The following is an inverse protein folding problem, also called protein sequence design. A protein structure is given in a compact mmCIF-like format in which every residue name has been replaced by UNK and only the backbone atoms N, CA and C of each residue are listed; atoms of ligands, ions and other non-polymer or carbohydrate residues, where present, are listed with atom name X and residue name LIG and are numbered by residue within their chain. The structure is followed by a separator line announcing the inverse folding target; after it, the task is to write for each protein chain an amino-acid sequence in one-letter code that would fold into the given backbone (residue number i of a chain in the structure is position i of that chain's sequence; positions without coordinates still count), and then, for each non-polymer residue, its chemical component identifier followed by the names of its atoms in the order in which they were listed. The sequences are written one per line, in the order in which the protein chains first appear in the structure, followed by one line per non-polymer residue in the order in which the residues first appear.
data_IF_320984910004
#
_entry.id   IF_320984910004
#
_cell.length_a   1.000
_cell.length_b   1.000
_cell.length_c   1.000
_cell.angle_alpha   90.00
_cell.angle_beta   90.00
_cell.angle_gamma   90.00
#
_symmetry.space_group_name_H-M   'P 1'
#
loop_
_entity.id
_entity.type
_entity.pdbx_description
1 polymer ?
#
# COMPACT_ATOMS: atom_id res chain seq x y z
N UNK A 1 13.05 12.00 -71.67
CA UNK A 1 13.58 11.41 -70.51
C UNK A 1 13.45 12.30 -68.93
N UNK A 2 14.04 13.34 -69.17
CA UNK A 2 14.12 13.91 -67.47
C UNK A 2 12.90 14.24 -66.86
N UNK A 3 11.71 14.12 -67.44
CA UNK A 3 10.38 13.93 -66.60
C UNK A 3 10.30 13.01 -66.15
N UNK A 4 10.14 11.41 -66.93
CA UNK A 4 9.67 10.28 -66.11
C UNK A 4 11.21 9.94 -64.78
N UNK A 5 12.31 10.53 -64.96
CA UNK A 5 13.38 10.23 -64.21
C UNK A 5 12.79 10.84 -62.48
N UNK A 6 12.53 12.43 -62.90
CA UNK A 6 11.42 12.95 -61.95
C UNK A 6 10.05 12.17 -60.95
N UNK A 7 9.84 12.04 -61.40
CA UNK A 7 8.43 11.07 -61.06
C UNK A 7 9.01 9.77 -60.86
N UNK A 8 9.70 8.91 -60.97
CA UNK A 8 10.34 7.86 -60.33
C UNK A 8 11.35 7.99 -59.17
N UNK A 9 12.19 9.02 -59.10
CA UNK A 9 12.21 9.69 -57.74
C UNK A 9 11.63 10.20 -56.54
N UNK A 10 10.58 10.53 -57.27
CA UNK A 10 9.36 11.01 -56.20
C UNK A 10 8.45 9.85 -55.41
N UNK A 11 8.67 9.10 -56.67
CA UNK A 11 7.83 7.59 -55.36
C UNK A 11 8.55 6.97 -54.76
N UNK A 12 10.24 7.20 -55.18
CA UNK A 12 10.92 6.19 -53.82
C UNK A 12 10.92 6.99 -53.08
N UNK A 13 11.36 8.30 -53.32
CA UNK A 13 11.12 9.02 -51.76
C UNK A 13 10.32 9.28 -51.19
N UNK A 14 8.87 9.39 -51.45
CA UNK A 14 7.61 8.74 -51.05
C UNK A 14 7.87 7.27 -50.15
N UNK A 15 8.16 6.19 -50.95
CA UNK A 15 7.92 4.83 -50.37
C UNK A 15 9.36 4.85 -49.31
N UNK A 16 10.83 5.17 -49.19
CA UNK A 16 11.33 5.11 -48.48
C UNK A 16 11.67 5.94 -46.97
N UNK A 17 10.42 7.37 -47.16
CA UNK A 17 9.51 8.26 -46.23
C UNK A 17 8.81 7.26 -45.81
N UNK A 18 7.74 6.35 -46.05
CA UNK A 18 6.83 5.52 -45.42
C UNK A 18 7.58 4.61 -44.57
N UNK A 19 8.85 3.75 -45.31
CA UNK A 19 8.97 2.90 -44.83
C UNK A 19 9.99 3.05 -43.11
N UNK A 20 9.92 4.33 -43.65
CA UNK A 20 11.50 4.84 -42.38
C UNK A 20 9.85 5.04 -41.19
N UNK A 21 9.23 5.83 -41.60
CA UNK A 21 8.04 5.99 -40.61
C UNK A 21 7.09 4.48 -39.98
N UNK A 22 6.85 3.80 -40.31
CA UNK A 22 7.06 3.05 -40.82
C UNK A 22 7.34 1.82 -39.46
N UNK A 23 8.92 2.09 -39.73
CA UNK A 23 10.69 1.90 -38.63
C UNK A 23 10.66 2.53 -37.53
N UNK A 24 9.89 3.92 -37.66
CA UNK A 24 9.63 4.67 -36.24
C UNK A 24 8.23 4.32 -35.09
N UNK A 25 7.30 3.32 -36.14
CA UNK A 25 7.05 3.14 -34.97
C UNK A 25 7.34 1.67 -34.23
N UNK A 26 7.69 2.16 -32.86
CA UNK A 26 7.81 1.42 -31.94
C UNK A 26 6.79 0.96 -31.26
N UNK A 27 6.40 -0.53 -31.49
CA UNK A 27 5.25 -1.30 -31.17
C UNK A 27 5.71 -1.62 -29.99
N UNK A 28 5.71 -0.39 -29.13
CA UNK A 28 6.16 -1.01 -27.29
C UNK A 28 4.12 -1.85 -27.39
N UNK A 29 5.15 -3.19 -26.65
CA UNK A 29 3.94 -3.90 -26.50
C UNK A 29 2.96 -3.54 -25.48
N UNK A 30 1.99 -2.79 -25.65
CA UNK A 30 1.12 -2.56 -24.29
C UNK A 30 0.28 -3.61 -24.31
N UNK A 31 1.08 -3.98 -23.24
CA UNK A 31 0.46 -5.47 -22.16
C UNK A 31 -0.59 -4.57 -21.49
N UNK A 32 -1.70 -5.56 -22.53
CA UNK A 32 -3.26 -4.93 -22.01
C UNK A 32 -2.99 -5.10 -20.37
N UNK A 33 -4.08 -4.02 -20.00
CA UNK A 33 -3.54 -4.38 -17.93
C UNK A 33 -4.97 -5.29 -18.16
N UNK A 34 -4.83 -6.32 -17.44
CA UNK A 34 -5.67 -7.74 -16.94
C UNK A 34 -6.56 -7.25 -16.31
N UNK A 35 -7.96 -7.33 -16.73
CA UNK A 35 -9.19 -7.10 -15.68
C UNK A 35 -9.13 -8.65 -14.75
N UNK A 36 -9.09 -8.34 -13.70
CA UNK A 36 -9.84 -9.31 -12.66
C UNK A 36 -11.13 -9.06 -11.83
N UNK A 37 -12.34 -9.42 -11.55
CA UNK A 37 -13.45 -9.58 -10.32
C UNK A 37 -13.29 -10.66 -9.77
N UNK A 38 -13.23 -10.54 -8.53
CA UNK A 38 -13.29 -12.01 -7.37
C UNK A 38 -14.67 -11.56 -6.34
N UNK A 39 -15.22 -12.32 -6.54
CA UNK A 39 -16.46 -12.96 -5.72
C UNK A 39 -15.85 -13.65 -4.40
N UNK A 40 -14.99 -14.56 -4.67
CA UNK A 40 -14.71 -15.58 -3.89
C UNK A 40 -13.55 -15.61 -2.70
N UNK A 41 -13.34 -16.19 -2.05
CA UNK A 41 -11.59 -16.15 -1.08
C UNK A 41 -10.87 -17.00 -2.39
N UNK A 42 -11.54 -17.82 -3.08
CA UNK A 42 -10.72 -18.87 -3.91
C UNK A 42 -9.49 -18.19 -5.08
N UNK A 43 -11.08 -16.96 -5.29
CA UNK A 43 -10.18 -16.57 -6.85
C UNK A 43 -9.06 -14.86 -5.97
N UNK A 44 -9.19 -14.94 -4.83
CA UNK A 44 -8.10 -13.99 -4.47
C UNK A 44 -7.04 -14.79 -4.30
N UNK A 45 -7.29 -16.03 -3.45
CA UNK A 45 -5.99 -17.06 -3.89
C UNK A 45 -5.44 -17.48 -5.34
N UNK A 46 -6.51 -17.41 -5.99
CA UNK A 46 -5.57 -17.78 -7.34
C UNK A 46 -4.85 -16.38 -8.49
N UNK A 47 -5.59 -15.26 -7.74
CA UNK A 47 -4.72 -14.12 -8.63
C UNK A 47 -3.32 -14.15 -7.46
N UNK A 48 -3.10 -14.60 -6.22
CA UNK A 48 -2.05 -14.25 -5.44
C UNK A 48 -1.44 -15.39 -6.09
N UNK A 49 -1.87 -16.74 -6.48
CA UNK A 49 -0.67 -17.89 -7.48
C UNK A 49 0.04 -17.17 -8.43
N UNK A 50 -1.09 -16.67 -9.48
CA UNK A 50 -0.72 -16.09 -10.84
C UNK A 50 0.38 -15.07 -10.79
N UNK A 51 0.04 -14.34 -9.60
CA UNK A 51 0.95 -13.32 -9.69
C UNK A 51 2.31 -14.25 -9.02
N UNK A 52 2.41 -14.68 -7.99
CA UNK A 52 3.55 -15.39 -7.35
C UNK A 52 4.80 -16.17 -8.37
N UNK A 53 3.59 -16.98 -8.97
CA UNK A 53 4.43 -17.42 -10.28
C UNK A 53 5.20 -16.65 -11.27
N UNK A 54 5.03 -15.70 -11.60
CA UNK A 54 6.09 -15.04 -12.01
C UNK A 54 7.30 -15.02 -12.10
N UNK A 55 8.49 -15.10 -13.15
CA UNK A 55 9.70 -14.99 -13.24
C UNK A 55 10.20 -14.55 -12.31
N UNK A 56 11.38 -14.70 -11.72
CA UNK A 56 12.26 -14.20 -10.76
C UNK A 56 12.99 -12.71 -11.44
N UNK A 57 12.43 -11.07 -10.76
CA UNK A 57 12.75 -9.97 -11.45
C UNK A 57 14.07 -10.06 -10.31
N UNK A 58 14.26 -8.18 -10.54
CA UNK A 58 15.49 -7.85 -9.46
C UNK A 58 14.84 -6.78 -9.23
N UNK A 59 16.03 -5.61 -8.48
CA UNK A 59 15.98 -5.13 -7.59
C UNK A 59 15.55 -3.58 -8.08
N UNK A 60 16.06 -3.52 -9.51
CA UNK A 60 15.66 -2.42 -10.47
C UNK A 60 14.42 -2.71 -11.70
N UNK A 61 14.31 -4.30 -12.01
CA UNK A 61 13.78 -4.66 -12.96
C UNK A 61 12.45 -5.45 -12.06
N UNK A 62 11.60 -5.35 -11.05
CA UNK A 62 10.56 -6.13 -10.89
C UNK A 62 9.77 -7.09 -11.41
N UNK A 63 9.37 -8.19 -11.08
CA UNK A 63 8.48 -8.60 -12.21
C UNK A 63 7.33 -8.53 -11.72
N UNK A 64 6.75 -7.68 -12.64
CA UNK A 64 5.33 -6.95 -12.21
C UNK A 64 4.72 -7.59 -13.06
N UNK A 65 3.02 -7.74 -12.97
CA UNK A 65 1.37 -7.61 -13.32
C UNK A 65 0.82 -6.76 -13.47
N UNK A 66 0.55 -5.65 -14.43
CA UNK A 66 -0.44 -4.86 -14.06
C UNK A 66 -1.93 -5.25 -14.61
N UNK A 67 -2.57 -5.42 -13.71
CA UNK A 67 -4.09 -5.51 -13.27
C UNK A 67 -4.78 -4.31 -12.44
N UNK A 68 -6.18 -4.57 -13.56
CA UNK A 68 -6.74 -3.90 -12.52
C UNK A 68 -8.06 -5.08 -11.91
N UNK A 69 -8.23 -4.75 -10.75
CA UNK A 69 -8.51 -6.24 -9.54
C UNK A 69 -9.87 -5.40 -9.08
N UNK A 70 -11.35 -5.73 -9.48
CA UNK A 70 -12.78 -5.28 -9.02
C UNK A 70 -12.82 -6.46 -7.87
N UNK A 71 -12.92 -6.19 -6.50
CA UNK A 71 -13.86 -7.47 -5.26
C UNK A 71 -14.97 -6.57 -5.66
N UNK A 72 -15.94 -8.02 -5.91
CA UNK A 72 -17.43 -7.65 -5.89
C UNK A 72 -18.19 -8.13 -5.12
N UNK A 73 -17.86 -8.66 -3.84
CA UNK A 73 -18.24 -9.21 -2.78
C UNK A 73 -17.42 -9.19 -1.44
N UNK A 74 -18.31 -9.05 -0.32
CA UNK A 74 -17.26 -9.41 0.51
C UNK A 74 -16.53 -10.57 0.61
N UNK A 75 -15.52 -10.49 1.19
CA UNK A 75 -14.59 -12.17 0.74
C UNK A 75 -14.13 -12.34 2.60
N UNK A 76 -14.44 -13.62 2.96
CA UNK A 76 -13.94 -14.41 3.86
C UNK A 76 -12.82 -14.88 3.72
N UNK A 77 -11.59 -15.11 4.48
CA UNK A 77 -10.55 -15.20 4.02
C UNK A 77 -10.53 -16.59 5.25
N UNK A 78 -11.22 -16.37 6.82
CA UNK A 78 -10.99 -17.74 7.65
C UNK A 78 -11.02 -18.92 7.33
N UNK A 79 -11.78 -19.48 6.14
CA UNK A 79 -11.08 -20.63 6.04
C UNK A 79 -10.13 -21.29 5.06
N UNK A 80 -9.18 -20.52 4.48
CA UNK A 80 -7.78 -20.51 3.87
C UNK A 80 -6.78 -20.53 4.47
N UNK A 81 -6.39 -21.63 4.55
CA UNK A 81 -5.24 -22.00 5.41
C UNK A 81 -3.84 -21.58 4.88
N UNK A 82 -3.45 -21.33 3.24
CA UNK A 82 -2.35 -21.37 2.66
C UNK A 82 -2.35 -19.75 1.92
N UNK A 83 -2.78 -19.03 2.57
CA UNK A 83 -2.76 -17.37 2.31
C UNK A 83 -1.21 -16.88 2.46
N UNK A 84 -0.70 -16.50 1.40
CA UNK A 84 0.87 -16.25 1.34
C UNK A 84 0.74 -14.86 1.27
N UNK A 85 0.14 -13.84 0.88
CA UNK A 85 -0.16 -12.75 -0.20
C UNK A 85 0.01 -12.51 -1.55
N UNK A 86 0.08 -11.14 -2.05
CA UNK A 86 0.22 -10.72 -3.33
C UNK A 86 1.90 -10.64 -3.48
N UNK A 87 2.42 -10.85 -4.15
CA UNK A 87 4.16 -10.79 -4.48
C UNK A 87 4.97 -11.56 -3.54
N UNK A 88 5.70 -11.62 -4.21
CA UNK A 88 6.96 -12.42 -3.58
C UNK A 88 8.42 -11.88 -3.29
N UNK A 89 8.63 -10.82 -2.50
CA UNK A 89 9.44 -9.53 -2.07
C UNK A 89 11.05 -10.12 -1.93
N UNK A 90 11.42 -11.53 -1.93
CA UNK A 90 12.75 -11.64 -2.10
C UNK A 90 13.12 -12.10 -3.55
N UNK A 91 12.71 -12.10 -4.45
CA UNK A 91 12.36 -12.73 -5.67
C UNK A 91 11.92 -11.48 -6.64
N UNK A 92 11.52 -10.02 -5.68
CA UNK A 92 11.14 -8.98 -6.98
C UNK A 92 10.00 -9.02 -7.19
N UNK A 93 8.96 -10.25 -7.04
CA UNK A 93 7.55 -10.13 -7.89
C UNK A 93 6.80 -9.84 -6.67
N UNK A 94 5.52 -8.55 -7.85
CA UNK A 94 5.03 -8.13 -7.08
C UNK A 94 3.83 -7.23 -8.06
N UNK A 95 2.90 -6.84 -7.96
CA UNK A 95 1.63 -6.00 -8.46
C UNK A 95 1.72 -4.02 -9.28
N UNK A 96 0.93 -4.31 -9.76
CA UNK A 96 0.97 -2.47 -10.61
C UNK A 96 -0.47 -2.44 -11.25
N UNK A 97 -0.82 -1.62 -11.10
CA UNK A 97 -2.42 -1.17 -11.68
C UNK A 97 -3.11 -0.84 -10.69
N UNK A 98 -4.73 -0.93 -10.51
CA UNK A 98 -5.68 -0.58 -9.62
C UNK A 98 -6.02 -2.19 -8.76
N UNK A 99 -6.44 -1.69 -7.56
CA UNK A 99 -7.41 -2.97 -6.52
C UNK A 99 -7.81 -1.89 -6.08
N UNK A 100 -9.14 -2.10 -6.61
CA UNK A 100 -10.36 -1.15 -6.51
C UNK A 100 -11.30 -2.73 -5.55
N UNK A 101 -11.93 -2.30 -3.94
CA UNK A 101 -12.47 -2.93 -3.34
C UNK A 101 -13.69 -2.58 -3.11
N UNK A 102 -14.25 -1.85 -4.01
CA UNK A 102 -15.82 -1.24 -4.39
C UNK A 102 -16.48 -1.43 -3.26
N UNK A 103 -16.02 -0.98 -2.25
CA UNK A 103 -16.42 -0.51 -0.72
C UNK A 103 -17.05 -2.13 -0.23
N UNK A 104 -15.98 -3.36 -0.25
CA UNK A 104 -16.13 -4.30 0.42
C UNK A 104 -15.12 -4.88 1.18
N UNK A 105 -15.23 -5.85 1.85
CA UNK A 105 -14.42 -6.03 3.24
C UNK A 105 -13.76 -7.28 2.94
N UNK A 106 -12.50 -7.24 3.23
CA UNK A 106 -11.96 -8.90 3.05
C UNK A 106 -11.39 -9.06 4.50
N UNK A 107 -12.44 -10.15 4.77
CA UNK A 107 -11.81 -10.42 6.60
C UNK A 107 -11.19 -11.69 6.32
N UNK A 108 -10.72 -11.91 7.95
CA UNK A 108 -10.14 -13.26 8.46
C UNK A 108 -8.68 -13.68 7.70
N UNK A 109 -8.13 -12.84 7.21
CA UNK A 109 -7.16 -12.93 6.95
C UNK A 109 -6.29 -13.41 8.18
N UNK A 110 -5.06 -14.47 7.79
CA UNK A 110 -4.29 -15.10 8.37
C UNK A 110 -2.74 -15.77 7.89
N UNK A 111 -2.03 -14.63 8.22
CA UNK A 111 -0.73 -14.68 7.53
C UNK A 111 0.38 -14.86 8.49
N UNK A 112 0.97 -16.27 8.69
CA UNK A 112 2.29 -16.50 9.40
C UNK A 112 3.91 -16.23 8.41
N UNK A 113 4.57 -15.32 8.19
CA UNK A 113 6.13 -15.81 8.43
C UNK A 113 7.27 -15.78 9.23
N UNK A 114 7.81 -17.18 9.22
CA UNK A 114 8.72 -17.98 10.60
C UNK A 114 9.88 -17.13 9.68
N UNK A 115 9.78 -17.12 8.33
CA UNK A 115 11.26 -16.63 7.56
C UNK A 115 11.97 -15.10 7.98
N UNK A 116 13.24 -15.14 7.89
CA UNK A 116 13.66 -13.70 7.67
C UNK A 116 13.83 -13.18 6.55
N UNK A 117 12.92 -13.48 5.41
CA UNK A 117 13.06 -13.41 4.40
C UNK A 117 11.89 -12.81 4.12
N UNK A 118 11.52 -11.30 3.61
CA UNK A 118 10.59 -10.24 2.34
C UNK A 118 9.51 -10.55 3.60
N UNK A 119 8.91 -8.78 3.12
CA UNK A 119 8.05 -7.89 3.89
C UNK A 119 6.90 -8.33 4.12
N UNK A 120 5.63 -8.44 4.62
CA UNK A 120 4.36 -8.92 4.31
C UNK A 120 3.28 -7.93 4.90
N UNK A 121 2.27 -7.86 3.77
CA UNK A 121 0.84 -7.17 3.98
C UNK A 121 0.01 -8.25 4.71
N UNK A 122 -1.29 -7.33 4.53
CA UNK A 122 -2.34 -8.55 4.92
C UNK A 122 -2.89 -9.36 3.58
N UNK A 123 -2.62 -8.02 2.29
CA UNK A 123 -3.00 -8.18 1.27
C UNK A 123 -1.64 -8.62 0.41
N UNK A 124 -0.74 -7.36 0.53
CA UNK A 124 0.13 -7.45 -0.86
C UNK A 124 1.46 -7.43 -0.04
N UNK A 125 2.69 -8.45 -0.45
CA UNK A 125 3.64 -8.53 0.14
C UNK A 125 4.93 -7.53 -0.30
N UNK A 126 4.31 -6.84 -1.84
CA UNK A 126 5.24 -6.21 -2.66
C UNK A 126 4.35 -5.61 -4.21
N UNK A 127 4.53 -4.02 -3.50
CA UNK A 127 3.21 -3.47 -4.87
C UNK A 127 4.46 -2.51 -5.94
N UNK A 128 4.25 -2.09 -6.68
CA UNK A 128 4.91 -0.87 -7.40
C UNK A 128 3.74 0.10 -8.30
N UNK A 129 3.69 1.23 -7.98
CA UNK A 129 2.68 1.68 -9.20
C UNK A 129 1.49 1.62 -9.14
N UNK A 130 0.83 1.74 -7.88
CA UNK A 130 -0.46 1.09 -7.76
C UNK A 130 -1.60 1.61 -6.95
N UNK A 131 -3.16 1.78 -7.41
CA UNK A 131 -4.13 2.29 -6.65
C UNK A 131 -4.92 1.57 -5.77
N UNK A 132 -4.35 1.82 -4.59
CA UNK A 132 -5.41 0.23 -3.53
C UNK A 132 -6.91 1.54 -2.96
N UNK A 133 -8.19 1.28 -3.20
CA UNK A 133 -9.18 1.88 -3.07
C UNK A 133 -10.59 1.42 -2.77
N UNK A 134 -11.21 1.85 -1.46
CA UNK A 134 -12.93 1.36 -0.97
C UNK A 134 -12.45 0.38 -0.33
N UNK A 135 -11.59 -0.45 0.09
CA UNK A 135 -11.81 -1.33 0.97
C UNK A 135 -11.43 -1.73 2.22
N UNK A 136 -11.77 -2.56 3.01
CA UNK A 136 -11.70 -2.63 4.65
C UNK A 136 -11.12 -3.84 4.57
N UNK A 137 -10.00 -4.58 5.12
CA UNK A 137 -9.20 -5.22 5.22
C UNK A 137 -9.12 -5.76 6.86
N UNK A 138 -9.63 -7.00 7.42
CA UNK A 138 -9.06 -7.44 8.59
C UNK A 138 -9.14 -8.80 8.89
N UNK A 139 -8.01 -8.83 9.50
CA UNK A 139 -7.88 -10.17 10.34
C UNK A 139 -5.55 -10.24 11.31
N UNK A 140 -4.72 -10.98 10.89
CA UNK A 140 -3.64 -10.80 11.68
C UNK A 140 -2.66 -11.47 10.37
N UNK A 141 -1.41 -10.99 10.86
CA UNK A 141 -0.41 -10.82 10.04
C UNK A 141 0.67 -11.10 11.26
N UNK A 142 1.44 -12.37 11.33
CA UNK A 142 2.76 -12.30 12.28
C UNK A 142 4.32 -12.35 10.85
N UNK A 143 4.80 -11.61 11.24
CA UNK A 143 6.53 -11.65 10.54
C UNK A 143 7.58 -11.89 11.52
N UNK A 144 8.61 -12.15 11.16
CA UNK A 144 9.99 -11.93 11.30
C UNK A 144 10.82 -10.80 10.23
N UNK A 145 10.29 -10.18 9.10
CA UNK A 145 10.74 -9.60 8.71
C UNK A 145 9.04 -8.25 8.70
N UNK A 146 9.48 -7.24 7.85
CA UNK A 146 8.65 -5.48 7.74
C UNK A 146 7.25 -6.12 7.68
N UNK A 147 6.22 -5.79 8.13
CA UNK A 147 4.76 -5.80 8.20
C UNK A 147 3.86 -5.03 7.78
N UNK A 148 3.32 -4.61 6.74
CA UNK A 148 1.94 -4.16 6.38
C UNK A 148 0.12 -4.48 6.54
N UNK A 149 -0.25 -3.78 7.24
CA UNK A 149 -2.18 -4.04 7.54
C UNK A 149 -2.30 -4.58 6.02
N UNK A 150 -2.48 -3.43 4.82
CA UNK A 150 -2.19 -4.12 3.55
C UNK A 150 -1.03 -4.10 3.12
N UNK A 151 -0.10 -3.61 2.74
CA UNK A 151 0.98 -3.45 2.01
C UNK A 151 2.32 -3.53 2.85
N UNK A 152 2.75 -4.82 2.42
CA UNK A 152 4.23 -5.35 3.19
C UNK A 152 5.52 -3.85 2.59
N UNK A 153 5.62 -3.93 1.23
CA UNK A 153 6.26 -3.16 0.76
C UNK A 153 5.84 -2.80 -0.08
N UNK A 154 5.95 -1.24 -0.62
CA UNK A 154 5.88 -0.55 -2.19
C UNK A 154 7.41 0.23 -2.57
N UNK A 155 7.77 -0.22 -3.84
CA UNK A 155 8.90 0.00 -4.30
C UNK A 155 8.93 1.48 -5.39
N UNK A 156 7.60 1.59 -5.80
CA UNK A 156 7.23 2.87 -6.38
C UNK A 156 6.03 3.51 -6.06
N UNK A 157 5.47 4.37 -6.73
CA UNK A 157 4.20 5.43 -6.69
C UNK A 157 3.65 4.25 -5.79
N UNK A 158 2.67 4.74 -5.29
CA UNK A 158 1.36 4.26 -4.99
C UNK A 158 -0.04 5.50 -3.61
N UNK A 159 -1.31 4.68 -4.66
CA UNK A 159 -2.15 5.53 -3.47
C UNK A 159 -2.86 4.34 -2.40
N UNK A 160 -3.29 5.17 -1.97
CA UNK A 160 -4.21 4.55 -0.85
C UNK A 160 -5.54 5.53 -0.77
N UNK A 161 -6.83 5.07 -0.68
CA UNK A 161 -7.51 6.06 -0.59
C UNK A 161 -8.83 4.93 -0.26
N UNK A 162 -9.75 5.82 0.74
CA UNK A 162 -10.76 5.36 1.74
C UNK A 162 -10.49 3.45 1.94
N UNK A 163 -9.24 3.94 2.66
CA UNK A 163 -8.75 2.04 2.91
C UNK A 163 -9.40 2.09 4.45
N UNK A 164 -9.45 0.69 4.85
CA UNK A 164 -9.17 0.59 6.44
C UNK A 164 -8.44 -1.02 6.78
N UNK A 165 -7.48 -0.37 7.54
CA UNK A 165 -6.52 -2.06 8.15
C UNK A 165 -7.62 -2.45 9.60
N UNK A 166 -7.80 -3.38 9.87
CA UNK A 166 -8.04 -3.60 10.80
C UNK A 166 -7.66 -4.91 11.56
N UNK A 167 -5.93 -4.62 12.02
CA UNK A 167 -5.46 -5.70 12.00
C UNK A 167 -4.64 -6.39 13.32
N UNK A 168 -4.29 -7.24 13.88
CA UNK A 168 -3.23 -7.61 14.39
C UNK A 168 -2.10 -8.24 13.77
N UNK A 169 -0.95 -6.79 14.06
CA UNK A 169 0.26 -7.20 13.55
C UNK A 169 1.35 -7.29 13.98
N UNK A 170 2.46 -8.82 14.18
CA UNK A 170 3.02 -9.48 14.94
C UNK A 170 3.99 -9.06 14.34
N UNK A 171 5.34 -8.45 14.82
CA UNK A 171 6.65 -9.01 14.56
C UNK A 171 7.64 -9.49 15.46
N UNK A 172 7.39 -10.47 15.46
CA UNK A 172 8.13 -11.74 15.81
C UNK A 172 9.08 -11.90 16.44
N UNK A 173 10.53 -11.68 15.68
CA UNK A 173 11.83 -11.81 15.82
C UNK A 173 12.10 -11.11 14.48
N UNK A 174 13.55 -10.55 14.62
CA UNK A 174 14.54 -10.16 13.92
C UNK A 174 14.28 -8.83 14.07
N UNK A 175 15.40 -7.78 13.34
CA UNK A 175 15.80 -6.86 13.63
C UNK A 175 15.49 -6.13 12.36
N UNK A 176 15.79 -4.26 12.96
CA UNK A 176 15.73 -3.35 12.01
C UNK A 176 14.37 -3.38 10.72
N UNK A 177 13.37 -4.21 11.38
CA UNK A 177 12.64 -4.13 10.43
C UNK A 177 11.07 -3.04 11.05
N UNK A 178 9.79 -2.67 10.32
CA UNK A 178 8.88 -2.10 10.77
C UNK A 178 7.84 -3.00 10.71
N UNK A 179 6.38 -1.52 11.64
CA UNK A 179 4.84 -2.45 10.89
C UNK A 179 4.55 -1.02 11.53
N UNK A 180 3.79 -1.35 10.29
CA UNK A 180 2.97 0.05 9.75
C UNK A 180 1.22 -0.61 9.70
N UNK A 181 0.32 0.07 10.22
CA UNK A 181 -1.19 0.08 10.03
C UNK A 181 -1.42 -0.39 8.98
N UNK A 182 -0.98 0.68 8.15
CA UNK A 182 -1.65 0.46 5.92
C UNK A 182 0.05 -0.12 5.46
N UNK A 183 0.86 0.29 6.04
CA UNK A 183 2.22 0.36 5.08
C UNK A 183 3.51 -0.27 6.06
N UNK A 184 3.92 -1.77 5.87
CA UNK A 184 5.41 -1.72 6.31
C UNK A 184 6.43 -1.15 5.81
N UNK A 185 6.76 -0.76 4.97
CA UNK A 185 7.72 0.03 3.92
C UNK A 185 7.60 0.69 3.02
N UNK A 186 8.04 1.71 2.47
CA UNK A 186 8.42 2.58 1.34
C UNK A 186 9.74 2.37 0.87
N UNK A 187 9.83 1.74 -0.56
CA UNK A 187 11.60 1.83 -0.58
C UNK A 187 12.08 -0.16 0.36
N UNK A 188 13.44 0.18 0.16
CA UNK A 188 14.33 -1.06 0.35
C UNK A 188 14.68 -2.04 -0.60
N UNK A 189 15.42 -2.01 -1.90
CA UNK A 189 15.73 -2.08 -3.03
C UNK A 189 16.44 -0.49 -3.93
N UNK A 190 16.31 -1.06 -5.17
CA UNK A 190 17.50 -0.20 -6.00
C UNK A 190 16.01 0.40 -6.33
N UNK A 191 15.46 1.93 -5.51
CA UNK A 191 14.67 2.91 -5.62
C UNK A 191 14.99 3.86 -7.01
N UNK A 192 14.50 4.04 -7.58
CA UNK A 192 14.34 5.37 -8.50
C UNK A 192 14.27 6.78 -8.11
N UNK A 193 14.54 7.87 -7.28
CA UNK A 193 13.96 8.55 -7.01
C UNK A 193 12.95 9.37 -7.47
N UNK A 194 12.30 10.01 -6.89
CA UNK A 194 11.45 10.59 -7.25
C UNK A 194 9.83 10.03 -6.68
N UNK A 195 9.39 8.49 -6.11
CA UNK A 195 8.30 8.09 -6.05
C UNK A 195 7.19 9.05 -5.51
N UNK A 196 5.76 9.21 -5.97
CA UNK A 196 5.02 9.63 -5.11
C UNK A 196 4.01 8.73 -4.34
N UNK A 197 3.87 8.99 -2.72
CA UNK A 197 2.69 8.21 -2.40
C UNK A 197 1.45 9.10 -1.58
N UNK A 198 1.03 8.79 -1.83
CA UNK A 198 -0.76 8.83 -1.38
C UNK A 198 -1.52 8.34 -0.32
N UNK A 199 -1.79 8.75 0.85
CA UNK A 199 -2.73 8.09 1.73
C UNK A 199 -3.68 8.68 2.12
N UNK A 200 -5.35 8.92 1.50
CA UNK A 200 -6.14 9.94 2.12
C UNK A 200 -7.37 8.55 2.64
N UNK A 201 -7.93 9.71 3.27
CA UNK A 201 -9.42 9.14 3.90
C UNK A 201 -9.12 7.81 4.56
N UNK A 202 -7.86 7.39 4.86
CA UNK A 202 -7.54 6.08 5.33
C UNK A 202 -7.61 5.76 6.85
N UNK A 203 -7.44 4.59 7.37
CA UNK A 203 -7.28 4.17 9.04
C UNK A 203 -6.66 3.03 9.07
N UNK A 204 -5.92 2.66 10.48
CA UNK A 204 -5.06 1.70 10.91
C UNK A 204 -6.50 1.50 11.96
N UNK A 205 -6.35 0.21 12.56
CA UNK A 205 -7.34 0.11 13.86
C UNK A 205 -6.56 -1.61 14.26
N UNK A 206 -6.77 -1.66 15.62
CA UNK A 206 -6.18 -3.15 15.97
C UNK A 206 -4.55 -2.97 17.02
N UNK A 207 -4.11 -3.37 16.98
CA UNK A 207 -2.76 -4.09 17.75
C UNK A 207 -1.68 -4.23 16.93
N UNK A 208 -0.65 -3.68 17.05
CA UNK A 208 0.61 -3.69 16.78
C UNK A 208 1.59 -4.09 17.32
N UNK A 209 2.37 -5.15 17.65
CA UNK A 209 3.16 -5.49 18.46
C UNK A 209 4.73 -5.77 17.96
N UNK A 210 5.65 -5.34 18.50
CA UNK A 210 7.18 -5.48 18.25
C UNK A 210 7.97 -6.19 19.44
N UNK A 211 8.24 -7.50 18.98
CA UNK A 211 9.08 -8.13 20.25
C UNK A 211 10.47 -7.76 20.34
N UNK A 212 11.26 -6.99 19.57
CA UNK A 212 11.94 -6.85 19.54
C UNK A 212 12.28 -5.07 19.44
N UNK A 213 13.55 -4.34 20.29
CA UNK A 213 14.15 -3.07 20.75
C UNK A 213 14.58 -2.79 19.06
N UNK A 214 14.65 -3.18 18.34
CA UNK A 214 15.08 -2.21 16.99
C UNK A 214 14.02 -1.98 15.91
N UNK A 215 13.13 -2.69 16.27
CA UNK A 215 11.73 -2.77 15.22
C UNK A 215 10.96 -1.31 15.68
N UNK A 216 10.94 -0.08 14.70
CA UNK A 216 9.81 0.48 14.78
C UNK A 216 8.57 0.26 14.39
N UNK A 217 7.79 0.61 15.23
CA UNK A 217 5.99 0.74 14.93
C UNK A 217 5.48 2.44 15.01
N UNK A 218 4.84 1.57 13.56
CA UNK A 218 3.91 3.24 13.23
C UNK A 218 2.77 2.91 13.08
N UNK A 219 1.46 3.81 13.67
CA UNK A 219 0.39 3.49 13.08
C UNK A 219 -0.27 3.69 11.75
N UNK A 220 0.33 4.26 10.66
CA UNK A 220 0.13 3.74 9.09
C UNK A 220 1.23 3.62 8.60
N UNK A 221 2.54 4.25 8.73
CA UNK A 221 3.48 3.23 8.27
C UNK A 221 4.40 3.08 8.79
N UNK A 222 5.14 2.35 9.02
CA UNK A 222 6.69 1.81 9.25
C UNK A 222 7.67 2.31 9.05
N UNK A 223 8.15 2.13 7.81
CA UNK A 223 9.43 3.08 7.54
C UNK A 223 9.33 3.75 5.81
N UNK A 224 9.97 5.07 6.02
CA UNK A 224 10.01 5.58 4.75
C UNK A 224 11.79 5.59 4.58
N UNK A 225 11.81 5.24 3.52
CA UNK A 225 13.25 5.36 2.94
C UNK A 225 13.60 6.80 1.96
N UNK A 226 14.72 6.85 1.21
CA UNK A 226 14.44 8.31 0.68
C UNK A 226 14.26 8.17 -0.71
N UNK A 227 14.31 9.23 -1.64
CA UNK A 227 13.68 9.00 -2.75
C UNK A 227 12.00 9.40 -3.09
N UNK A 228 11.28 9.20 -1.58
CA UNK A 228 10.04 8.84 -1.71
C UNK A 228 9.46 10.88 -0.90
N UNK A 229 8.21 11.21 -1.55
CA UNK A 229 7.21 12.22 -1.83
C UNK A 229 6.16 11.69 -0.97
N UNK A 230 5.57 11.77 -0.26
CA UNK A 230 4.61 10.94 0.96
C UNK A 230 3.94 12.12 1.62
N UNK A 231 2.29 12.27 0.99
CA UNK A 231 1.62 12.95 1.56
C UNK A 231 0.61 11.99 2.42
N UNK A 232 0.24 11.92 3.33
CA UNK A 232 -1.32 11.13 4.07
C UNK A 232 -1.57 12.74 4.71
N UNK A 233 -3.05 12.66 4.20
CA UNK A 233 -4.45 13.29 4.67
C UNK A 233 -5.87 12.54 4.88
N UNK A 234 -6.36 13.55 6.03
CA UNK A 234 -7.64 12.87 6.08
C UNK A 234 -7.85 11.55 7.21
N UNK A 235 -6.59 11.04 7.56
CA UNK A 235 -6.97 9.88 7.90
C UNK A 235 -6.46 9.54 9.43
N UNK A 236 -6.74 8.71 10.00
CA UNK A 236 -6.58 8.21 11.30
C UNK A 236 -6.23 6.97 11.98
N UNK A 237 -5.69 6.65 13.59
CA UNK A 237 -5.30 5.66 13.84
C UNK A 237 -6.04 5.46 15.08
N UNK A 238 -6.37 4.33 15.55
CA UNK A 238 -7.17 3.82 16.50
C UNK A 238 -7.01 2.33 16.75
N UNK A 239 -5.23 1.87 17.10
CA UNK A 239 -4.57 1.09 17.68
C UNK A 239 -3.87 1.14 18.95
N UNK A 240 -3.22 -0.10 19.27
CA UNK A 240 -2.66 0.15 20.45
C UNK A 240 -1.05 0.20 19.81
N UNK A 241 0.02 0.65 20.42
CA UNK A 241 1.37 0.16 19.71
C UNK A 241 2.17 -0.18 20.80
N UNK A 242 2.25 -1.58 20.32
CA UNK A 242 2.98 -2.49 21.63
C UNK A 242 4.61 -2.33 21.25
N UNK A 243 5.20 -1.88 21.66
CA UNK A 243 6.88 -1.81 21.16
C UNK A 243 7.91 -2.46 22.63
N UNK A 244 8.61 -3.75 22.38
CA UNK A 244 9.69 -3.87 23.32
C UNK A 244 10.95 -2.98 23.47
N UNK A 245 10.79 -1.56 23.68
CA UNK A 245 12.13 -0.71 23.42
C UNK A 245 12.31 0.47 22.33
N UNK A 246 11.78 -0.45 21.26
CA UNK A 246 11.66 0.55 20.06
C UNK A 246 11.25 2.09 19.98
N UNK A 247 11.27 2.43 18.69
CA UNK A 247 10.58 3.92 18.75
C UNK A 247 9.14 3.34 18.19
N UNK A 248 8.20 4.22 19.00
CA UNK A 248 6.97 4.30 18.17
C UNK A 248 6.50 5.66 17.64
N UNK A 249 6.11 5.83 16.51
CA UNK A 249 5.15 6.87 15.83
C UNK A 249 4.03 6.43 15.91
N UNK A 250 3.19 7.86 16.11
CA UNK A 250 1.59 8.00 16.17
C UNK A 250 1.07 7.86 14.48
N UNK A 251 1.40 8.12 13.55
CA UNK A 251 1.43 8.10 12.28
C UNK A 251 2.33 7.17 11.44
N UNK A 252 3.73 8.03 11.53
CA UNK A 252 4.76 7.50 10.97
C UNK A 252 5.87 7.10 11.63
N UNK A 253 6.43 5.40 11.87
CA UNK A 253 7.31 5.52 12.15
C UNK A 253 8.26 5.39 12.23
N UNK A 254 9.51 5.70 11.23
CA UNK A 254 10.65 6.18 10.57
C UNK A 254 10.32 7.00 9.35
N UNK A 255 11.15 8.43 9.19
CA UNK A 255 10.97 8.97 8.11
C UNK A 255 12.36 9.58 7.92
N UNK A 256 12.69 9.11 6.49
CA UNK A 256 13.65 9.13 6.27
C UNK A 256 13.67 9.86 4.11
N UNK A 257 11.91 10.48 4.25
CA UNK A 257 11.70 10.24 3.08
C UNK A 257 12.36 12.31 2.44
N UNK A 258 11.97 12.30 0.86
CA UNK A 258 12.54 13.33 0.70
C UNK A 258 11.81 14.70 0.61
N UNK A 259 10.16 14.02 1.45
CA UNK A 259 9.49 15.07 1.56
C UNK A 259 8.21 14.38 2.08
N UNK A 260 8.23 14.65 3.39
CA UNK A 260 6.24 13.82 4.06
C UNK A 260 5.62 15.49 4.37
N UNK A 261 4.40 15.06 4.24
CA UNK A 261 3.34 15.84 4.57
C UNK A 261 2.41 15.03 5.45
N UNK A 262 2.07 15.75 6.56
CA UNK A 262 0.54 15.05 6.99
C UNK A 262 -0.16 16.28 7.66
N UNK A 263 -1.93 16.13 7.00
CA UNK A 263 -2.18 17.15 6.95
C UNK A 263 -3.84 16.49 7.76
N UNK A 264 -4.57 16.89 8.40
CA UNK A 264 -5.62 16.50 8.87
C UNK A 264 -5.26 15.10 9.60
N UNK A 265 -4.80 14.71 10.55
CA UNK A 265 -4.86 13.36 11.15
C UNK A 265 -4.97 13.22 12.41
N UNK A 266 -5.56 11.96 12.86
CA UNK A 266 -6.16 11.87 14.12
C UNK A 266 -5.36 10.69 14.89
N UNK A 267 -4.69 10.73 15.93
CA UNK A 267 -4.49 8.80 16.55
C UNK A 267 -5.27 9.27 17.84
N UNK A 268 -5.35 8.08 19.00
CA UNK A 268 -5.19 7.97 20.38
C UNK A 268 -4.54 8.13 21.06
N UNK A 269 -4.76 8.89 22.16
CA UNK A 269 -4.10 9.52 23.13
C UNK A 269 -3.56 8.48 23.99
N UNK A 270 -2.32 8.68 24.13
CA UNK A 270 -1.12 7.81 24.81
C UNK A 270 -0.65 6.36 24.11
N UNK A 271 -1.23 6.77 22.30
CA UNK A 271 -0.75 5.37 21.63
C UNK A 271 1.49 5.70 21.30
N UNK A 272 1.59 6.69 21.30
CA UNK A 272 2.41 7.44 21.21
C UNK A 272 3.25 8.66 21.70
N UNK A 273 4.54 9.16 22.04
CA UNK A 273 4.43 10.50 22.75
C UNK A 273 4.64 11.32 20.86
N UNK A 274 5.07 10.99 19.77
CA UNK A 274 5.90 11.52 18.68
C UNK A 274 4.59 10.80 17.87
N UNK A 275 4.34 11.79 17.17
CA UNK A 275 4.00 11.80 15.57
C UNK A 275 3.85 10.65 14.88
N UNK A 276 6.03 11.28 14.71
CA UNK A 276 6.91 10.64 13.84
C UNK A 276 7.60 10.41 15.22
N UNK A 277 8.30 8.86 14.66
CA UNK A 277 8.97 8.23 15.81
C UNK A 277 10.23 8.55 15.45
N UNK A 278 11.08 8.47 14.42
CA UNK A 278 12.47 9.05 14.57
C UNK A 278 12.26 9.91 13.20
N UNK A 279 13.10 11.02 12.58
CA UNK A 279 12.78 12.08 11.53
C UNK A 279 13.92 12.26 11.03
N UNK A 280 14.47 12.11 9.73
CA UNK A 280 15.36 12.43 9.44
C UNK A 280 15.22 12.97 8.05
N UNK A 281 14.25 12.80 7.63
CA UNK A 281 13.40 13.88 6.61
C UNK A 281 12.81 14.71 6.56
N UNK A 282 12.43 15.35 5.29
CA UNK A 282 11.87 16.56 5.46
C UNK A 282 10.44 16.70 5.54
N UNK A 283 9.61 17.31 6.92
CA UNK A 283 8.40 16.99 7.32
C UNK A 283 8.01 17.94 7.59
N UNK A 284 6.39 18.15 6.87
CA UNK A 284 5.55 19.38 6.86
C UNK A 284 4.09 18.46 7.99
N UNK A 285 4.25 19.11 9.01
CA UNK A 285 2.80 18.68 10.01
C UNK A 285 1.33 19.58 10.11
N UNK A 286 0.72 19.70 9.31
CA UNK A 286 -0.35 20.43 9.81
C UNK A 286 -2.04 19.53 10.16
N UNK A 287 -2.40 20.25 11.02
CA UNK A 287 -3.88 20.10 11.71
C UNK A 287 -3.78 18.00 12.55
N UNK A 288 -2.30 17.92 12.78
CA UNK A 288 -2.17 16.47 13.07
C UNK A 288 -2.80 16.68 15.19
N UNK A 289 -3.95 15.64 15.44
CA UNK A 289 -4.24 15.81 16.87
C UNK A 289 -4.20 14.63 17.69
N UNK A 290 -4.20 14.37 18.57
CA UNK A 290 -4.70 13.03 19.15
C UNK A 290 -6.11 13.31 19.90
N UNK A 291 -6.56 12.44 19.98
CA UNK A 291 -8.12 12.26 20.51
C UNK A 291 -8.03 11.31 21.52
N UNK A 292 -9.05 11.17 22.91
CA UNK A 292 -9.26 10.30 23.43
C UNK A 292 -10.49 8.75 23.21
N UNK A 293 -9.89 7.92 24.06
CA UNK A 293 -10.50 6.67 23.04
C UNK A 293 -12.67 7.13 23.20
N UNK A 294 -13.00 6.63 22.31
CA UNK A 294 -14.29 7.23 21.61
C UNK A 294 -14.90 8.27 21.08
N UNK A 295 -13.70 9.61 21.27
CA UNK A 295 -13.98 10.76 21.08
C UNK A 295 -13.95 11.53 19.80
N UNK A 296 -13.26 10.84 18.97
CA UNK A 296 -13.30 11.20 17.35
C UNK A 296 -14.22 11.08 16.55
N UNK A 297 -15.07 12.22 15.86
CA UNK A 297 -16.56 11.72 15.34
C UNK A 297 -15.52 11.89 14.05
N UNK A 298 -16.82 11.95 12.81
CA UNK A 298 -16.36 11.78 11.43
C UNK A 298 -16.42 13.78 11.03
N UNK A 299 -17.50 14.67 12.01
CA UNK A 299 -17.01 15.73 11.97
C UNK A 299 -15.53 16.09 11.79
N UNK A 300 -14.77 15.86 12.67
CA UNK A 300 -13.46 15.94 13.14
C UNK A 300 -12.34 15.57 11.81
N UNK A 301 -13.07 14.50 11.07
CA UNK A 301 -12.32 14.50 9.73
C UNK A 301 -12.65 15.02 8.84
N UNK A 302 -13.78 15.62 8.33
CA UNK A 302 -14.49 16.13 7.47
C UNK A 302 -14.14 17.76 7.67
N UNK A 303 -12.64 17.66 6.20
CA UNK A 303 -12.36 19.27 6.04
C UNK A 303 -12.08 19.33 4.90
N UNK A 304 -13.45 19.47 4.39
CA UNK A 304 -13.78 19.57 3.01
C UNK A 304 -14.71 18.50 2.34
N UNK A 305 -14.89 17.22 2.89
CA UNK A 305 -15.40 16.00 1.78
C UNK A 305 -16.39 14.80 3.01
N UNK A 306 -17.12 14.29 2.40
CA UNK A 306 -18.23 13.76 3.09
C UNK A 306 -17.95 12.07 3.01
N UNK A 307 -16.52 11.81 3.23
CA UNK A 307 -15.88 10.37 3.27
C UNK A 307 -16.06 9.30 4.22
N UNK A 308 -16.10 10.07 5.43
CA UNK A 308 -16.28 9.51 7.17
C UNK A 308 -17.59 10.09 7.01
N UNK A 309 -18.28 8.69 8.15
CA UNK A 309 -19.67 8.89 9.06
C UNK A 309 -19.29 8.34 9.89
N UNK A 310 -20.43 8.93 11.24
CA UNK A 310 -20.48 7.98 12.39
C UNK A 310 -21.64 7.44 12.63
N UNK A 311 -20.80 5.98 12.33
CA UNK A 311 -21.89 4.42 12.60
C UNK A 311 -21.45 3.85 14.08
N UNK A 312 -22.57 3.97 14.86
CA UNK A 312 -22.68 3.00 15.92
C UNK A 312 -22.38 1.05 15.68
N UNK A 313 -21.35 0.35 16.41
CA UNK A 313 -20.84 -0.86 16.00
C UNK A 313 -20.37 -0.91 15.23
N UNK A 314 -19.46 0.02 14.26
CA UNK A 314 -18.00 -0.18 13.45
C UNK A 314 -17.06 0.41 13.16
N UNK A 315 -15.89 -0.11 12.63
CA UNK A 315 -14.54 -0.06 13.24
C UNK A 315 -14.25 -0.17 14.48
N UNK A 316 -14.78 -0.56 15.55
CA UNK A 316 -15.00 -1.16 16.75
C UNK A 316 -13.49 -1.47 17.47
N UNK A 317 -12.38 -0.60 18.26
CA UNK A 317 -11.37 -0.93 18.85
C UNK A 317 -11.61 -0.49 20.17
N UNK A 318 -11.39 -1.33 21.55
CA UNK A 318 -11.21 -1.05 22.50
C UNK A 318 -12.90 -0.81 22.76
N UNK A 319 -13.83 -1.35 22.61
CA UNK A 319 -15.20 -1.16 22.84
C UNK A 319 -15.52 0.19 22.67
N UNK A 320 -15.30 1.03 21.58
CA UNK A 320 -15.62 2.30 21.17
C UNK A 320 -15.49 2.07 19.61
N UNK A 321 -16.60 2.52 19.14
CA UNK A 321 -16.59 2.67 17.44
C UNK A 321 -16.15 4.36 17.32
N UNK A 322 -14.93 4.34 16.18
CA UNK A 322 -14.57 4.84 15.43
C UNK A 322 -15.21 5.21 13.76
N UNK A 323 -14.64 6.47 13.41
CA UNK A 323 -15.73 6.56 11.92
C UNK A 323 -15.52 5.82 10.75
N UNK A 324 -16.42 5.71 9.88
CA UNK A 324 -16.49 4.75 9.27
C UNK A 324 -16.55 5.46 7.77
N UNK A 325 -16.27 4.75 6.86
CA UNK A 325 -16.26 5.31 5.79
C UNK A 325 -17.56 4.63 5.00
N UNK A 326 -17.88 6.24 3.71
CA UNK A 326 -19.61 6.54 3.66
C UNK A 326 -20.03 5.03 2.89
N UNK A 327 -19.44 4.36 2.48
CA UNK A 327 -19.77 2.81 2.02
C UNK A 327 -19.59 1.64 2.96
N UNK A 328 -19.29 1.90 4.20
CA UNK A 328 -18.90 0.39 5.14
C UNK A 328 -20.44 0.60 6.17
#
# INVERSE_FOLDING_TARGET
MKSQIKAFTRKVSLFLALAMVISLLCVVPVNAQTTVHIDTAQELVDLANTINSQSVGSGSSPSLGDYYVEIDADIDMSGVSNWQGIGVPQSWIGITGTFDGNGHTISGISLTNTQYVGPKGGLFNLVQDITIKDLKVSGSVTSNRFIGGIVGRALGGMTIQNCIADMTLTLSNGASNSIGGLVGQFGSGQTTGGNTISITNSAALGTFTSNTSSNPVGGLVGHIYSGFNVTVSNSYVAASLNNSGGTTGALVANNASTSLTLTNCWYLSGMSSNIIGTDTGSTNTGNCYSFSAGTLTASALNNGGSAWQTKSGVNVFNSYSYPALSWQ
#
